data_IF_952162378479
#
_entry.id   IF_952162378479
#
_cell.length_a   1.000
_cell.length_b   1.000
_cell.length_c   1.000
_cell.angle_alpha   90.00
_cell.angle_beta   90.00
_cell.angle_gamma   90.00
#
_symmetry.space_group_name_H-M   'P 1'
#
loop_
_entity.id
_entity.type
_entity.pdbx_description
1 polymer ?
#
# COMPACT_ATOMS: atom_id res chain seq x y z
N UNK A 1 15.05 2.61 -0.93
CA UNK A 1 14.64 1.99 -2.45
C UNK A 1 13.52 1.72 -2.07
N UNK A 2 12.27 2.17 -3.16
CA UNK A 2 11.06 1.81 -2.76
C UNK A 2 10.18 0.37 -3.12
N UNK A 3 10.06 -0.40 -2.20
CA UNK A 3 9.43 -1.47 -2.82
C UNK A 3 7.94 -1.51 -1.83
N UNK A 4 7.11 -2.11 -2.70
CA UNK A 4 5.61 -2.09 -2.42
C UNK A 4 4.80 -3.29 -2.11
N UNK A 5 4.39 -3.65 -1.20
CA UNK A 5 3.72 -4.95 -1.02
C UNK A 5 2.44 -4.37 -1.37
N UNK A 6 1.65 -5.70 -2.43
CA UNK A 6 0.63 -5.27 -3.55
C UNK A 6 -0.88 -6.00 -2.69
N UNK A 7 -1.65 -5.70 -1.51
CA UNK A 7 -2.27 -7.04 -1.07
C UNK A 7 -3.15 -6.85 -2.06
N UNK A 8 -4.18 -8.08 -2.26
CA UNK A 8 -4.54 -7.99 -3.03
C UNK A 8 -5.17 -9.78 -2.90
N UNK A 9 -7.14 -9.81 -3.57
CA UNK A 9 -7.00 -11.10 -3.72
C UNK A 9 -6.79 -11.99 -5.02
N UNK A 10 -7.31 -13.06 -4.93
CA UNK A 10 -7.05 -13.80 -6.24
C UNK A 10 -7.99 -13.47 -7.16
N UNK A 11 -9.15 -12.76 -6.57
CA UNK A 11 -10.23 -12.35 -7.50
C UNK A 11 -9.66 -10.84 -8.37
N UNK A 12 -9.01 -10.41 -7.54
CA UNK A 12 -8.16 -9.21 -8.35
C UNK A 12 -6.77 -9.15 -8.87
N UNK A 13 -6.00 -10.50 -9.18
CA UNK A 13 -5.17 -10.65 -9.70
C UNK A 13 -4.40 -10.12 -10.55
N UNK A 14 -5.79 -10.14 -11.96
CA UNK A 14 -5.21 -9.81 -13.23
C UNK A 14 -5.08 -8.02 -12.79
N UNK A 15 -5.60 -7.53 -11.73
CA UNK A 15 -5.29 -5.97 -11.50
C UNK A 15 -3.90 -5.57 -11.30
N UNK A 16 -4.20 -6.27 -9.68
CA UNK A 16 -2.92 -6.51 -9.28
C UNK A 16 -1.45 -6.70 -10.49
N UNK A 17 -1.29 -7.69 -11.00
CA UNK A 17 -0.36 -7.55 -12.36
C UNK A 17 -0.10 -6.61 -13.31
N UNK A 18 -1.47 -5.55 -13.38
CA UNK A 18 -1.36 -4.77 -14.34
C UNK A 18 -0.47 -3.82 -13.06
N UNK A 19 -1.34 -3.27 -12.14
CA UNK A 19 -0.26 -2.47 -11.11
C UNK A 19 1.06 -2.62 -10.70
N UNK A 20 1.22 -3.64 -10.69
CA UNK A 20 2.92 -3.97 -10.48
C UNK A 20 3.77 -3.55 -11.65
N UNK A 21 3.35 -4.07 -12.83
CA UNK A 21 3.90 -3.87 -13.91
C UNK A 21 3.64 -2.41 -14.67
N UNK A 22 2.91 -1.75 -14.32
CA UNK A 22 2.97 -0.35 -14.34
C UNK A 22 4.07 0.42 -13.37
N UNK A 23 3.99 -0.19 -12.04
CA UNK A 23 4.57 0.42 -10.71
C UNK A 23 6.68 0.18 -11.19
N UNK A 24 6.65 -1.33 -12.26
CA UNK A 24 8.06 -1.35 -12.45
C UNK A 24 8.07 -0.83 -13.86
N UNK A 25 7.67 -0.45 -14.79
CA UNK A 25 8.10 -0.04 -15.84
C UNK A 25 7.90 1.29 -16.08
N UNK A 26 6.98 2.02 -15.53
CA UNK A 26 7.04 3.39 -15.63
C UNK A 26 7.23 4.11 -14.85
N UNK A 27 7.94 4.05 -13.20
CA UNK A 27 8.81 4.31 -12.35
C UNK A 27 9.81 3.52 -11.48
N UNK A 28 9.73 2.27 -12.35
CA UNK A 28 11.29 1.70 -11.54
C UNK A 28 10.97 1.44 -10.38
N UNK A 29 9.92 0.98 -9.55
CA UNK A 29 9.54 0.22 -8.43
C UNK A 29 9.27 -0.54 -8.21
N UNK A 30 9.77 -1.48 -7.53
CA UNK A 30 9.47 -3.07 -7.40
C UNK A 30 8.33 -3.49 -6.46
N UNK A 31 7.57 -4.57 -6.75
CA UNK A 31 6.46 -4.65 -5.93
C UNK A 31 6.54 -6.78 -5.49
N UNK A 32 6.01 -6.56 -4.10
CA UNK A 32 5.89 -7.96 -3.57
C UNK A 32 4.15 -8.17 -4.03
N UNK A 33 3.97 -8.98 -4.92
CA UNK A 33 2.18 -9.70 -5.32
C UNK A 33 2.34 -10.45 -4.01
N UNK A 34 1.22 -10.39 -2.92
CA UNK A 34 0.50 -11.05 -2.13
C UNK A 34 -0.71 -11.75 -2.79
N UNK A 35 -0.74 -13.12 -3.06
CA UNK A 35 -2.50 -13.23 -3.36
C UNK A 35 -2.78 -14.03 -2.02
N UNK A 36 -3.75 -13.37 -1.55
CA UNK A 36 -4.28 -14.18 -0.28
C UNK A 36 -5.36 -14.96 -0.98
N UNK A 37 -5.22 -16.60 -0.95
CA UNK A 37 -6.28 -17.25 -1.35
C UNK A 37 -6.84 -18.03 0.25
N UNK A 38 -8.38 -17.55 0.58
CA UNK A 38 -8.86 -17.85 1.46
C UNK A 38 -9.04 -18.96 1.67
N UNK A 39 -8.93 -19.89 0.54
CA UNK A 39 -9.18 -21.61 0.45
C UNK A 39 -8.04 -22.51 0.57
N UNK A 40 -6.78 -21.88 0.48
CA UNK A 40 -5.36 -22.89 0.81
C UNK A 40 -5.40 -22.96 2.13
N UNK A 41 -5.89 -22.36 2.64
CA UNK A 41 -5.34 -21.43 4.29
C UNK A 41 -6.17 -22.61 5.58
N UNK A 42 -5.08 -23.87 5.13
CA UNK A 42 -4.97 -24.83 6.16
C UNK A 42 -4.68 -24.51 7.40
N UNK A 43 -3.57 -23.36 7.80
CA UNK A 43 -3.04 -22.99 9.29
C UNK A 43 -2.89 -21.36 8.85
N UNK A 44 -3.89 -20.61 9.56
CA UNK A 44 -3.78 -19.17 9.63
C UNK A 44 -2.58 -18.29 10.07
N UNK A 45 -1.63 -19.40 10.81
CA UNK A 45 -0.45 -18.48 11.82
C UNK A 45 0.83 -18.27 10.87
N UNK A 46 0.53 -19.26 9.83
CA UNK A 46 1.46 -19.51 9.00
C UNK A 46 1.47 -18.36 7.95
N UNK A 47 -0.03 -18.52 7.55
CA UNK A 47 -0.19 -16.96 6.53
C UNK A 47 0.34 -15.87 7.27
N UNK A 48 0.02 -15.41 8.43
CA UNK A 48 0.14 -13.99 9.17
C UNK A 48 1.32 -14.17 9.08
N UNK A 49 2.35 -15.17 9.94
CA UNK A 49 3.80 -14.48 9.75
C UNK A 49 4.06 -14.54 8.80
N UNK A 50 4.40 -14.94 7.56
CA UNK A 50 4.10 -15.44 6.16
C UNK A 50 4.07 -13.46 5.40
N UNK A 51 2.65 -13.31 5.48
CA UNK A 51 2.47 -11.67 4.96
C UNK A 51 3.61 -10.67 5.92
N UNK A 52 3.62 -10.74 7.23
CA UNK A 52 4.46 -9.88 8.31
C UNK A 52 5.91 -9.97 7.80
N UNK A 53 6.37 -10.92 7.29
CA UNK A 53 7.79 -11.10 6.86
C UNK A 53 7.64 -10.22 5.70
N UNK A 54 6.92 -10.83 4.69
CA UNK A 54 6.93 -10.27 3.46
C UNK A 54 6.76 -8.52 3.29
N UNK A 55 5.73 -8.23 4.08
CA UNK A 55 5.59 -6.72 4.25
C UNK A 55 6.89 -6.15 4.78
N UNK A 56 7.61 -6.65 5.83
CA UNK A 56 8.65 -6.43 6.61
C UNK A 56 10.13 -6.21 5.60
N UNK A 57 9.68 -6.70 4.18
CA UNK A 57 10.58 -6.92 2.92
C UNK A 57 10.46 -5.11 2.42
N UNK A 58 9.19 -5.07 2.37
CA UNK A 58 8.43 -3.73 1.71
C UNK A 58 8.45 -2.69 2.52
N UNK A 59 8.82 -1.09 2.01
CA UNK A 59 8.62 0.04 2.25
C UNK A 59 7.27 0.77 2.73
N UNK A 60 6.28 0.36 1.94
CA UNK A 60 5.20 0.62 1.95
C UNK A 60 3.67 -0.50 1.30
N UNK A 61 2.78 -0.01 1.85
CA UNK A 61 1.75 -1.05 1.50
C UNK A 61 0.14 -0.28 0.40
N UNK A 62 0.08 -1.18 -0.76
CA UNK A 62 -0.85 -0.70 -1.60
C UNK A 62 -1.76 -1.94 -1.39
N UNK A 63 -3.24 -1.38 -0.58
CA UNK A 63 -4.18 -2.75 -1.04
C UNK A 63 -5.13 -2.15 -2.10
N UNK A 64 -5.36 -3.29 -2.83
CA UNK A 64 -6.32 -3.26 -3.89
C UNK A 64 -7.60 -3.54 -3.30
N UNK A 65 -8.67 -3.13 -3.46
CA UNK A 65 -10.48 -3.28 -3.08
C UNK A 65 -11.11 -3.31 -4.02
N UNK A 66 -11.58 -4.00 -4.71
CA UNK A 66 -12.82 -4.13 -5.06
C UNK A 66 -14.24 -4.59 -4.81
N UNK A 67 -15.32 -4.69 -5.22
CA UNK A 67 -16.65 -4.77 -4.48
C UNK A 67 -16.43 -5.81 -4.08
N UNK A 68 -15.67 -6.83 -4.67
CA UNK A 68 -15.83 -8.35 -4.40
C UNK A 68 -14.56 -8.78 -2.96
N UNK A 69 -13.71 -7.79 -2.90
CA UNK A 69 -12.40 -8.02 -2.16
C UNK A 69 -12.84 -6.94 -0.81
N UNK A 70 -14.36 -6.20 -0.76
CA UNK A 70 -14.29 -5.25 0.72
C UNK A 70 -15.09 -6.50 1.47
N UNK A 71 -15.22 -7.87 1.30
CA UNK A 71 -15.70 -8.44 2.80
C UNK A 71 -14.25 -9.19 2.88
N UNK A 72 -13.19 -8.90 2.48
CA UNK A 72 -12.12 -9.54 2.78
C UNK A 72 -11.18 -9.07 4.72
N UNK A 73 -11.76 -10.53 5.68
CA UNK A 73 -11.06 -9.82 6.93
C UNK A 73 -9.41 -9.88 6.83
N UNK A 74 -8.64 -9.87 5.73
CA UNK A 74 -7.39 -9.76 5.95
C UNK A 74 -6.61 -8.42 5.53
N UNK A 75 -7.50 -7.69 4.60
CA UNK A 75 -7.33 -6.28 4.44
C UNK A 75 -7.22 -5.13 5.46
N UNK A 76 -8.20 -5.40 6.67
CA UNK A 76 -7.95 -4.33 7.65
C UNK A 76 -6.70 -5.22 8.79
N UNK A 77 -6.47 -6.40 9.07
CA UNK A 77 -5.20 -6.94 9.54
C UNK A 77 -4.05 -6.66 8.69
N UNK A 78 -4.02 -6.34 7.76
CA UNK A 78 -2.56 -6.10 6.95
C UNK A 78 -2.42 -4.19 7.32
N UNK A 79 -3.67 -3.48 6.94
CA UNK A 79 -3.60 -2.34 7.14
C UNK A 79 -2.88 -1.67 9.07
N UNK A 80 -3.82 -2.87 10.02
CA UNK A 80 -3.48 -2.68 11.19
C UNK A 80 -1.89 -2.92 11.31
N UNK A 81 -1.34 -3.76 10.73
CA UNK A 81 0.06 -4.01 10.67
C UNK A 81 1.47 -2.73 10.05
N UNK A 82 0.69 -2.65 9.21
CA UNK A 82 1.01 -1.07 8.29
C UNK A 82 1.06 0.07 9.00
N UNK A 83 0.11 0.48 9.98
CA UNK A 83 -0.01 1.31 10.31
C UNK A 83 0.88 1.20 12.00
N UNK A 84 0.72 0.42 12.73
CA UNK A 84 2.04 0.19 13.57
C UNK A 84 3.08 -0.14 13.40
N UNK A 85 3.42 -0.37 12.32
CA UNK A 85 5.07 0.36 11.24
C UNK A 85 5.21 1.32 10.81
N UNK A 86 4.29 2.58 10.99
CA UNK A 86 4.22 3.91 10.20
C UNK A 86 4.67 3.92 8.58
N UNK A 87 4.25 2.84 8.00
CA UNK A 87 4.09 2.44 6.62
C UNK A 87 3.74 3.18 5.68
N UNK A 88 3.92 3.85 4.63
CA UNK A 88 2.70 4.83 3.71
C UNK A 88 2.00 3.80 3.09
N UNK A 89 0.73 3.69 3.87
CA UNK A 89 -0.34 3.30 3.19
C UNK A 89 -1.42 4.15 1.96
N UNK A 90 -1.74 2.96 0.73
CA UNK A 90 -2.87 3.49 0.31
C UNK A 90 -4.02 2.61 -0.07
N UNK A 91 -4.53 2.66 -0.60
CA UNK A 91 -5.87 2.28 -1.44
C UNK A 91 -6.12 2.17 -2.94
N UNK A 92 -6.47 1.11 -3.41
CA UNK A 92 -6.50 1.16 -5.08
C UNK A 92 -8.54 0.64 -5.14
N UNK A 93 -9.28 1.59 -5.54
CA UNK A 93 -10.46 1.37 -5.36
C UNK A 93 -10.87 0.89 -6.92
N UNK A 94 -11.44 0.04 -7.20
CA UNK A 94 -11.94 -0.67 -8.74
C UNK A 94 -13.68 -0.24 -8.46
N UNK A 95 -14.42 0.39 -9.19
CA UNK A 95 -15.51 0.42 -9.87
C UNK A 95 -16.22 1.64 -9.09
N UNK A 96 -17.73 1.82 -9.15
CA UNK A 96 -18.20 3.53 -9.06
C UNK A 96 -18.02 3.00 -7.29
N UNK A 97 -17.86 2.64 -6.45
CA UNK A 97 -18.27 2.82 -5.32
C UNK A 97 -17.11 3.42 -4.98
N UNK A 98 -17.38 4.36 -3.51
CA UNK A 98 -15.78 4.58 -2.68
C UNK A 98 -15.37 3.44 -1.77
N UNK A 99 -14.56 3.38 -1.39
CA UNK A 99 -13.66 2.52 -0.57
C UNK A 99 -14.36 2.42 0.43
N UNK A 100 -14.82 1.17 1.51
CA UNK A 100 -15.58 1.46 2.95
C UNK A 100 -14.55 2.43 3.41
N UNK A 101 -15.56 3.23 4.16
CA UNK A 101 -15.21 3.87 4.88
C UNK A 101 -14.15 4.04 6.15
N UNK A 102 -13.75 2.72 6.88
CA UNK A 102 -12.82 2.63 7.60
C UNK A 102 -11.81 2.95 6.62
N UNK A 103 -11.59 2.27 5.51
CA UNK A 103 -10.24 3.09 4.04
C UNK A 103 -10.04 4.39 4.34
N UNK A 104 -11.21 4.91 4.15
CA UNK A 104 -10.87 6.42 4.07
C UNK A 104 -10.17 7.40 4.72
N UNK A 105 -9.65 6.71 5.67
CA UNK A 105 -8.76 7.38 6.56
C UNK A 105 -7.12 7.18 5.67
N UNK A 106 -7.16 6.65 4.45
CA UNK A 106 -5.62 6.65 3.78
C UNK A 106 -5.82 7.51 2.49
N UNK A 107 -5.09 7.81 1.68
CA UNK A 107 -5.75 8.02 0.42
C UNK A 107 -5.77 6.92 -0.63
N UNK A 108 -7.19 7.19 -1.50
CA UNK A 108 -7.50 5.98 -2.54
C UNK A 108 -7.17 6.67 -3.89
N UNK A 109 -6.60 4.86 -4.73
CA UNK A 109 -6.41 5.57 -6.14
C UNK A 109 -7.79 5.34 -6.46
N UNK A 110 -8.31 5.80 -8.05
CA UNK A 110 -9.18 5.35 -8.87
C UNK A 110 -8.68 5.26 -10.38
N UNK A 111 -7.67 5.54 -10.66
CA UNK A 111 -6.83 5.78 -11.53
C UNK A 111 -5.42 5.59 -12.08
N UNK A 112 -5.39 5.14 -13.33
CA UNK A 112 -3.54 5.27 -13.95
C UNK A 112 -3.04 6.27 -13.33
N UNK A 113 -3.41 7.50 -13.42
CA UNK A 113 -3.16 8.78 -13.31
C UNK A 113 -2.87 8.86 -11.29
N UNK A 114 -3.78 8.29 -10.80
CA UNK A 114 -3.62 8.19 -9.33
C UNK A 114 -2.19 7.79 -9.03
N UNK A 115 -2.33 6.51 -9.56
CA UNK A 115 -0.72 5.39 -9.50
C UNK A 115 0.20 6.27 -9.96
N UNK A 116 0.53 6.98 -10.81
CA UNK A 116 1.75 7.51 -10.91
C UNK A 116 1.75 8.92 -10.39
N UNK A 117 0.70 9.61 -9.60
CA UNK A 117 1.17 10.55 -8.38
C UNK A 117 1.66 9.90 -7.42
N UNK A 118 0.66 8.82 -7.03
CA UNK A 118 1.43 7.69 -5.91
C UNK A 118 2.81 7.07 -6.25
N UNK A 119 3.34 6.73 -6.82
CA UNK A 119 4.32 6.14 -7.59
C UNK A 119 5.59 7.38 -6.98
N UNK A 120 5.31 8.96 -7.57
CA UNK A 120 6.23 10.26 -7.64
C UNK A 120 6.22 10.34 -5.88
N UNK A 121 5.30 9.86 -5.61
CA UNK A 121 5.01 10.56 -3.55
C UNK A 121 5.52 9.85 -2.99
N UNK A 122 5.37 8.41 -3.37
CA UNK A 122 6.26 7.17 -2.70
C UNK A 122 7.89 7.41 -2.71
N UNK A 123 8.57 7.93 -3.86
CA UNK A 123 10.02 8.05 -4.24
C UNK A 123 10.16 9.55 -2.98
N UNK A 124 9.90 10.52 -3.45
CA UNK A 124 9.74 11.60 -2.89
C UNK A 124 9.88 11.56 -1.00
N UNK A 125 8.80 10.56 -0.62
CA UNK A 125 8.55 9.70 0.72
C UNK A 125 9.83 9.43 1.24
N UNK A 126 10.56 8.07 0.61
CA UNK A 126 11.61 7.63 0.50
C UNK A 126 12.65 8.62 0.63
N UNK A 127 12.85 9.29 -0.18
CA UNK A 127 14.23 10.73 0.17
C UNK A 127 14.34 11.53 1.27
N UNK A 128 12.78 11.70 1.58
CA UNK A 128 12.62 12.36 2.71
C UNK A 128 12.84 11.92 4.36
N UNK A 129 12.32 10.62 4.00
CA UNK A 129 13.14 9.92 5.17
C UNK A 129 14.90 9.29 5.33
N UNK A 130 15.44 9.34 4.33
CA UNK A 130 16.89 9.05 4.12
C UNK A 130 17.38 10.39 4.28
N UNK A 131 16.60 11.96 4.50
CA UNK A 131 17.44 13.09 4.62
C UNK A 131 17.04 13.22 6.05
N UNK A 132 15.78 12.84 6.66
CA UNK A 132 15.85 12.87 7.83
C UNK A 132 16.33 12.25 8.91
N UNK A 133 15.94 11.07 8.60
CA UNK A 133 17.43 9.96 9.30
C UNK A 133 18.65 10.28 10.10
N UNK A 134 19.03 11.23 9.39
CA UNK A 134 20.49 11.97 9.59
C UNK A 134 20.27 12.79 10.09
N UNK A 135 19.58 13.46 10.83
CA UNK A 135 19.30 14.60 11.61
C UNK A 135 18.17 13.65 12.86
N UNK A 136 17.00 13.07 12.80
CA UNK A 136 16.40 12.45 13.67
C UNK A 136 16.48 11.01 13.62
N UNK A 137 15.86 10.17 15.10
CA UNK A 137 15.55 8.86 15.00
C UNK A 137 14.84 8.53 13.74
N UNK A 138 14.82 6.66 13.43
CA UNK A 138 14.26 6.11 12.78
C UNK A 138 13.23 6.25 12.38
N UNK A 139 12.67 6.11 13.60
CA UNK A 139 11.13 6.19 13.97
C UNK A 139 10.38 7.65 14.07
N UNK A 140 11.51 8.76 14.38
CA UNK A 140 10.24 10.43 14.24
C UNK A 140 10.55 10.43 12.35
N UNK A 141 11.94 9.65 11.59
CA UNK A 141 11.91 10.32 10.40
C UNK A 141 10.87 9.41 9.71
N UNK A 142 10.73 8.21 9.43
CA UNK A 142 9.58 7.65 9.14
C UNK A 142 7.85 8.09 9.34
N UNK A 143 7.58 8.31 10.55
CA UNK A 143 6.45 9.52 11.09
C UNK A 143 5.70 10.52 10.24
N UNK A 144 7.96 11.14 10.03
CA UNK A 144 7.45 12.27 9.03
C UNK A 144 7.36 12.31 7.79
N UNK A 145 8.13 11.35 7.29
CA UNK A 145 7.84 10.86 5.78
C UNK A 145 6.71 10.63 5.08
N UNK A 146 5.90 9.78 6.32
CA UNK A 146 4.68 8.63 6.09
C UNK A 146 3.72 10.06 6.11
N UNK A 147 3.82 10.90 6.83
CA UNK A 147 2.75 12.46 6.71
C UNK A 147 2.56 12.95 5.60
N UNK A 148 4.43 13.46 5.43
CA UNK A 148 4.20 14.02 3.86
C UNK A 148 3.75 13.55 2.53
N UNK A 149 3.91 12.22 3.14
CA UNK A 149 3.48 11.16 1.93
C UNK A 149 1.95 11.41 1.91
N UNK A 150 1.14 11.01 2.89
CA UNK A 150 -0.38 11.18 2.88
C UNK A 150 -0.92 12.47 2.55
N UNK A 151 -0.57 13.77 2.91
CA UNK A 151 -0.59 14.60 3.04
C UNK A 151 -0.37 15.08 1.46
N UNK A 152 0.53 15.16 0.93
CA UNK A 152 1.05 15.33 -0.80
C UNK A 152 0.09 14.23 -1.49
N UNK A 153 0.09 13.43 -1.15
CA UNK A 153 -0.87 12.25 -2.41
C UNK A 153 -2.16 12.52 -2.03
N UNK A 154 -2.89 12.81 -0.81
CA UNK A 154 -4.43 13.91 -0.78
C UNK A 154 -4.35 14.71 -1.60
N UNK A 155 -3.57 15.66 -1.79
CA UNK A 155 -3.38 16.65 -2.29
C UNK A 155 -3.41 16.72 -3.96
N UNK A 156 -2.64 16.00 -4.52
CA UNK A 156 -2.50 15.46 -5.65
C UNK A 156 -4.01 14.49 -6.31
N UNK A 157 -4.24 14.06 -5.25
CA UNK A 157 -5.93 13.50 -5.51
C UNK A 157 -7.28 14.08 -5.51
N UNK A 158 -7.12 15.45 -4.84
CA UNK A 158 -8.12 16.28 -3.92
C UNK A 158 -8.89 15.68 -3.11
N UNK A 159 -8.63 15.16 -2.35
CA UNK A 159 -8.77 14.14 -1.45
C UNK A 159 -8.48 15.27 0.08
N UNK A 160 -9.56 15.87 0.58
CA UNK A 160 -9.35 16.61 1.39
C UNK A 160 -10.27 16.26 3.10
#
# INVERSE_FOLDING_TARGET
MVKVFLSHQSADSLLATRIERRLRELHGIESYLDVIDPYISGRGENLALHIQTEMGKCTQLLAIVSDTTRYSQWVPWEIGVATEKDYPLATFSTGSSLPPEFLRKWPYLQSDADLDAYARRSKNAERSFEEKRRIVTAGVARIRSTNEFFTGLRADLGQR
#
